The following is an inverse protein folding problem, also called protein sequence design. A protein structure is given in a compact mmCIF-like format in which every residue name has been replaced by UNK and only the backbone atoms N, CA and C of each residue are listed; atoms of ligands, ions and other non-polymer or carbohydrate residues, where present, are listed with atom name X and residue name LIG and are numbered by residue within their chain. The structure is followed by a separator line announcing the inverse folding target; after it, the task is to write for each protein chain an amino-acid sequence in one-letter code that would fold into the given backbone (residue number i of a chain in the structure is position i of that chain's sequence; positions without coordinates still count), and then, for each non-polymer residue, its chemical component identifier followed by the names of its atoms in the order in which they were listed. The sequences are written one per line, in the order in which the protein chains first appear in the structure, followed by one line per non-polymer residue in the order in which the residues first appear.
data_IF_641587283576
#
_entry.id   IF_641587283576
#
_cell.length_a   1.000
_cell.length_b   1.000
_cell.length_c   1.000
_cell.angle_alpha   90.00
_cell.angle_beta   90.00
_cell.angle_gamma   90.00
#
_symmetry.space_group_name_H-M   'P 1'
#
loop_
_entity.id
_entity.type
_entity.pdbx_description
1 polymer ?
#
# COMPACT_ATOMS: atom_id res chain seq x y z
N UNK A 1 15.05 4.69 -11.65
CA UNK A 1 13.74 5.28 -11.22
C UNK A 1 12.17 4.88 -10.76
N UNK A 2 11.79 3.99 -10.84
CA UNK A 2 10.78 3.34 -11.17
C UNK A 2 10.63 2.26 -10.45
N UNK A 3 11.11 1.50 -10.01
CA UNK A 3 11.39 -0.39 -9.65
C UNK A 3 11.41 -0.23 -8.54
N UNK A 4 11.38 0.43 -7.25
CA UNK A 4 11.72 -0.04 -5.99
C UNK A 4 10.73 0.81 -5.28
N UNK A 5 10.36 1.81 -5.38
CA UNK A 5 9.17 2.56 -5.17
C UNK A 5 8.00 1.63 -5.09
N UNK A 6 7.65 0.43 -6.05
CA UNK A 6 7.14 -0.92 -6.19
C UNK A 6 6.97 -1.77 -5.43
N UNK A 7 7.72 -1.60 -3.71
CA UNK A 7 7.12 -2.53 -2.69
C UNK A 7 6.55 -1.89 -1.59
N UNK A 8 5.94 -1.09 -0.71
CA UNK A 8 5.80 -0.07 -0.69
C UNK A 8 4.47 0.64 -1.84
N UNK A 9 4.69 0.68 -2.84
CA UNK A 9 3.60 0.45 -3.57
C UNK A 9 2.81 -0.52 -4.47
N UNK A 10 3.61 -1.40 -3.92
CA UNK A 10 3.12 -3.11 -4.34
C UNK A 10 1.91 -3.37 -3.35
N UNK A 11 2.28 -2.59 -2.24
CA UNK A 11 1.22 -2.63 -1.41
C UNK A 11 0.07 -1.86 -1.74
N UNK A 12 0.57 -0.59 -2.06
CA UNK A 12 -0.47 0.40 -2.65
C UNK A 12 -0.84 -0.45 -4.28
N UNK A 13 -0.13 -1.22 -4.91
CA UNK A 13 -0.59 -1.64 -6.10
C UNK A 13 -1.75 -2.22 -5.91
N UNK A 14 -1.37 -3.71 -5.06
CA UNK A 14 -2.22 -4.66 -4.86
C UNK A 14 -3.83 -3.96 -4.15
N UNK A 15 -3.90 -2.72 -3.81
CA UNK A 15 -5.21 -2.36 -3.67
C UNK A 15 -5.39 -1.24 -4.81
N UNK A 16 -4.52 -1.04 -5.57
CA UNK A 16 -4.95 -0.02 -7.20
C UNK A 16 -4.86 -1.25 -8.38
N UNK A 17 -4.89 -2.05 -7.87
CA UNK A 17 -5.08 -3.25 -8.90
C UNK A 17 -6.58 -3.92 -9.03
N UNK A 18 -7.16 -3.49 -8.58
CA UNK A 18 -8.51 -2.86 -8.20
C UNK A 18 -8.41 -1.68 -9.75
N UNK A 19 -8.35 -2.11 -11.03
CA UNK A 19 -8.57 -1.27 -12.03
C UNK A 19 -10.31 -0.40 -11.81
N UNK A 20 -10.28 0.42 -11.23
CA UNK A 20 -11.39 1.40 -10.76
C UNK A 20 -11.66 2.16 -11.67
N UNK A 21 -13.24 3.24 -11.96
CA UNK A 21 -14.26 3.66 -12.84
C UNK A 21 -15.03 3.57 -14.46
N UNK A 22 -16.19 4.06 -14.16
CA UNK A 22 -17.39 4.59 -14.94
C UNK A 22 -18.07 4.20 -13.75
N UNK A 23 -17.91 6.15 -13.04
CA UNK A 23 -19.35 6.67 -12.43
C UNK A 23 -18.95 8.00 -11.97
N UNK A 24 -17.54 8.79 -12.35
CA UNK A 24 -16.41 8.86 -11.32
C UNK A 24 -17.36 10.85 -10.97
N UNK A 25 -18.45 11.55 -12.17
CA UNK A 25 -18.87 12.77 -11.84
C UNK A 25 -19.51 13.24 -10.38
N UNK A 26 -20.55 12.13 -10.37
CA UNK A 26 -21.14 11.85 -9.32
C UNK A 26 -19.96 11.89 -7.95
N UNK A 27 -19.17 10.90 -8.17
CA UNK A 27 -18.30 11.03 -6.66
C UNK A 27 -17.40 12.47 -6.71
N UNK A 28 -17.04 12.74 -7.68
CA UNK A 28 -16.27 14.17 -7.60
C UNK A 28 -16.96 15.03 -7.07
N UNK A 29 -18.15 15.91 -7.33
CA UNK A 29 -18.86 16.46 -6.84
C UNK A 29 -18.79 16.76 -5.15
N UNK A 30 -19.03 15.37 -4.74
CA UNK A 30 -18.91 15.19 -2.79
C UNK A 30 -17.61 15.53 -2.09
N UNK A 31 -16.67 15.50 -2.86
CA UNK A 31 -14.68 15.86 -2.35
C UNK A 31 -14.83 17.11 -2.20
N UNK A 32 -14.95 17.93 -0.86
CA UNK A 32 -14.80 19.00 -0.17
C UNK A 32 -13.48 19.70 -0.24
N UNK A 33 -12.45 19.01 -0.20
CA UNK A 33 -11.05 18.76 0.00
C UNK A 33 -10.43 19.74 -1.34
N UNK A 34 -10.17 21.15 -1.48
CA UNK A 34 -9.92 21.89 -3.05
C UNK A 34 -8.87 21.09 -3.61
N UNK A 35 -7.49 20.48 -2.26
CA UNK A 35 -6.50 20.08 -2.94
C UNK A 35 -7.03 18.16 -3.54
N UNK A 36 -7.50 17.27 -2.65
CA UNK A 36 -8.19 16.29 -3.63
C UNK A 36 -8.78 16.05 -4.62
N UNK A 37 -9.72 17.30 -4.87
CA UNK A 37 -10.55 17.69 -5.99
C UNK A 37 -9.65 17.63 -6.86
N UNK A 38 -8.02 18.75 -6.84
CA UNK A 38 -7.60 19.24 -7.84
C UNK A 38 -7.21 18.11 -8.47
N UNK A 39 -6.32 17.39 -7.03
CA UNK A 39 -5.79 15.84 -7.74
C UNK A 39 -6.35 14.75 -8.72
N UNK A 40 -7.66 14.83 -8.02
CA UNK A 40 -8.32 13.32 -8.63
C UNK A 40 -8.79 14.72 -9.37
N UNK A 41 -9.35 15.67 -10.42
CA UNK A 41 -9.96 16.01 -11.35
C UNK A 41 -8.57 16.14 -12.78
N UNK A 42 -7.51 15.85 -11.94
CA UNK A 42 -6.26 15.64 -12.94
C UNK A 42 -6.49 14.03 -13.37
N UNK A 43 -6.18 13.29 -12.70
CA UNK A 43 -7.10 12.28 -12.49
C UNK A 43 -8.17 11.27 -13.25
N UNK A 44 -9.03 12.01 -13.62
CA UNK A 44 -10.25 12.32 -14.11
C UNK A 44 -10.27 10.59 -15.14
N UNK A 45 -9.77 10.83 -16.35
CA UNK A 45 -9.75 9.17 -17.15
C UNK A 45 -9.35 8.13 -16.46
N UNK A 46 -8.66 8.24 -15.48
CA UNK A 46 -8.11 7.02 -14.80
C UNK A 46 -9.03 6.82 -13.86
N UNK A 47 -9.80 7.68 -13.19
CA UNK A 47 -10.43 7.22 -12.29
C UNK A 47 -12.11 7.51 -13.35
N UNK A 48 -12.27 7.11 -14.40
CA UNK A 48 -13.70 7.01 -15.54
C UNK A 48 -12.84 5.30 -16.06
N UNK A 49 -12.23 4.50 -15.78
CA UNK A 49 -11.98 3.40 -16.77
C UNK A 49 -11.98 1.85 -15.89
N UNK A 50 -12.54 2.07 -14.81
CA UNK A 50 -11.82 0.65 -13.69
C UNK A 50 -13.02 0.34 -12.54
N UNK A 51 -14.58 1.12 -12.90
CA UNK A 51 -15.53 1.22 -12.02
C UNK A 51 -16.53 1.02 -12.76
N UNK A 52 -16.47 0.87 -14.41
CA UNK A 52 -16.81 0.42 -15.22
C UNK A 52 -16.12 -0.74 -14.79
N UNK A 53 -15.05 -0.82 -14.86
CA UNK A 53 -14.11 -2.45 -14.60
C UNK A 53 -14.94 -3.14 -13.57
N UNK A 54 -15.17 -2.07 -11.86
CA UNK A 54 -15.52 -2.88 -11.52
C UNK A 54 -16.84 -3.29 -10.88
N UNK A 55 -17.68 -2.11 -11.66
CA UNK A 55 -18.83 -2.60 -11.66
C UNK A 55 -19.22 -3.96 -12.75
N UNK A 56 -18.37 -4.35 -13.39
CA UNK A 56 -18.56 -5.37 -14.45
C UNK A 56 -18.08 -6.40 -13.73
N UNK A 57 -17.22 -6.17 -12.59
CA UNK A 57 -16.93 -7.38 -11.57
C UNK A 57 -17.62 -7.49 -10.35
N UNK A 58 -18.73 -6.37 -10.09
CA UNK A 58 -19.28 -6.12 -8.63
C UNK A 58 -20.48 -5.53 -8.88
N UNK A 59 -21.47 -5.96 -9.07
CA UNK A 59 -22.29 -4.88 -9.91
C UNK A 59 -22.64 -3.78 -8.24
N UNK A 60 -23.37 -2.64 -8.66
CA UNK A 60 -23.89 -1.76 -7.81
C UNK A 60 -22.64 -0.95 -6.70
N UNK A 61 -21.43 -1.51 -6.93
CA UNK A 61 -20.09 -0.73 -6.50
C UNK A 61 -20.05 0.44 -6.47
N UNK A 62 -20.64 1.13 -7.43
CA UNK A 62 -20.35 2.75 -8.11
C UNK A 62 -21.03 3.40 -7.02
N UNK A 63 -22.35 3.02 -6.97
CA UNK A 63 -23.60 3.69 -5.57
C UNK A 63 -22.45 3.28 -3.97
N UNK A 64 -22.20 2.32 -3.80
CA UNK A 64 -21.83 2.48 -2.50
C UNK A 64 -20.33 2.94 -2.53
N UNK A 65 -19.23 2.97 -3.33
CA UNK A 65 -18.20 4.24 -3.33
C UNK A 65 -18.91 5.58 -3.17
N UNK A 66 -19.92 6.36 -3.65
CA UNK A 66 -19.95 7.51 -3.91
C UNK A 66 -20.27 8.17 -2.02
N UNK A 67 -21.12 6.68 -1.27
CA UNK A 67 -21.56 6.95 -0.01
C UNK A 67 -20.49 6.68 1.02
N UNK A 68 -19.28 6.12 0.59
CA UNK A 68 -18.62 5.68 1.32
C UNK A 68 -17.52 7.01 1.18
N UNK A 69 -17.43 7.45 -0.36
CA UNK A 69 -16.85 8.76 -0.26
C UNK A 69 -16.88 10.01 0.47
N UNK A 70 -18.44 9.96 0.79
CA UNK A 70 -19.23 11.36 1.54
C UNK A 70 -18.48 11.10 2.69
N UNK A 71 -19.05 9.55 3.48
CA UNK A 71 -18.69 9.40 4.96
C UNK A 71 -16.73 9.27 5.11
N UNK A 72 -15.65 9.19 4.20
CA UNK A 72 -14.63 10.21 4.56
C UNK A 72 -14.46 10.99 4.07
N UNK A 73 -15.14 11.86 3.45
CA UNK A 73 -15.21 13.40 3.88
C UNK A 73 -15.76 13.95 4.25
N UNK A 74 -16.93 13.46 5.11
CA UNK A 74 -17.46 13.95 6.44
C UNK A 74 -16.69 13.58 7.96
N UNK A 75 -16.25 12.41 7.32
CA UNK A 75 -15.23 12.01 8.98
C UNK A 75 -13.66 12.80 8.90
N UNK A 76 -13.12 13.46 7.33
CA UNK A 76 -12.21 13.79 7.19
C UNK A 76 -12.16 15.52 7.22
N UNK A 77 -13.23 16.05 7.21
CA UNK A 77 -13.70 17.18 7.41
C UNK A 77 -13.82 17.65 9.52
N UNK A 78 -13.95 16.55 10.16
CA UNK A 78 -14.08 16.35 11.60
C UNK A 78 -12.66 16.34 12.29
N UNK A 79 -11.84 15.98 11.41
CA UNK A 79 -10.19 15.76 12.06
C UNK A 79 -9.57 17.02 12.13
N UNK A 80 -8.96 17.15 13.41
CA UNK A 80 -8.34 18.25 14.09
C UNK A 80 -6.70 18.77 13.03
N UNK A 81 -7.12 20.08 12.33
CA UNK A 81 -5.83 20.17 11.07
C UNK A 81 -4.67 20.47 12.35
N UNK A 82 -4.64 20.77 14.07
CA UNK A 82 -3.45 20.74 14.72
C UNK A 82 -2.66 19.54 15.06
N UNK A 83 -3.35 18.27 14.76
CA UNK A 83 -2.48 16.95 14.69
C UNK A 83 -1.37 16.35 14.21
N UNK A 84 -0.47 16.45 14.57
CA UNK A 84 1.09 16.44 14.03
C UNK A 84 0.62 15.03 13.33
N UNK A 85 1.90 14.46 11.71
CA UNK A 85 1.92 13.72 10.89
C UNK A 85 1.28 12.51 11.77
N UNK A 86 2.14 12.45 12.83
CA UNK A 86 2.00 10.42 13.04
C UNK A 86 0.21 10.68 13.73
N UNK A 87 -0.30 11.48 14.38
CA UNK A 87 -1.67 11.25 14.88
C UNK A 87 -2.91 11.38 13.95
N UNK A 88 -2.21 12.30 12.82
CA UNK A 88 -3.30 12.26 11.36
C UNK A 88 -2.97 11.00 11.35
N UNK A 89 -2.17 10.19 10.65
CA UNK A 89 -2.55 8.98 10.23
C UNK A 89 -2.89 7.87 10.97
N UNK A 90 -2.76 8.03 12.42
CA UNK A 90 -4.16 7.03 13.08
C UNK A 90 -5.41 7.78 13.43
N UNK A 91 -5.69 9.08 13.08
CA UNK A 91 -7.48 9.53 12.73
C UNK A 91 -7.41 9.24 11.34
N UNK A 92 -7.46 9.21 10.44
CA UNK A 92 -7.22 9.72 9.60
C UNK A 92 -7.46 8.05 8.82
N UNK A 93 -6.01 7.22 8.75
CA UNK A 93 -6.03 5.94 7.93
C UNK A 93 -6.85 4.97 8.21
N UNK A 94 -7.00 4.71 9.66
CA UNK A 94 -7.70 3.84 10.15
C UNK A 94 -9.38 3.93 10.20
N UNK A 95 -10.01 5.57 10.75
CA UNK A 95 -11.57 5.56 11.35
C UNK A 95 -12.14 6.34 9.69
N UNK A 96 -11.35 6.76 9.31
CA UNK A 96 -12.29 7.67 7.83
C UNK A 96 -11.97 6.99 6.71
N UNK A 97 -10.91 6.16 6.71
CA UNK A 97 -11.07 4.88 5.48
C UNK A 97 -11.25 3.60 5.68
N UNK A 98 -12.55 3.35 6.35
CA UNK A 98 -13.30 2.25 6.65
C UNK A 98 -14.09 2.37 5.69
N UNK A 99 -14.86 3.16 5.42
CA UNK A 99 -16.45 2.77 4.17
C UNK A 99 -15.40 2.27 3.22
N UNK A 100 -14.52 2.70 3.03
CA UNK A 100 -14.03 2.68 1.11
C UNK A 100 -13.28 1.32 1.78
N UNK A 101 -12.68 0.62 2.31
CA UNK A 101 -12.45 -0.48 2.62
C UNK A 101 -13.26 -1.47 2.93
N UNK A 102 -14.20 -1.54 3.11
CA UNK A 102 -15.66 -2.00 2.93
C UNK A 102 -16.22 -2.81 1.57
N UNK A 103 -16.21 -1.55 0.58
CA UNK A 103 -16.87 -1.44 -0.74
C UNK A 103 -15.53 -2.34 -0.85
N UNK A 104 -14.78 -2.15 -1.23
CA UNK A 104 -13.31 -2.74 -1.75
C UNK A 104 -12.87 -4.28 -1.63
N UNK A 105 -13.64 -4.60 -0.30
CA UNK A 105 -13.63 -5.98 0.86
C UNK A 105 -14.98 -6.74 0.06
N UNK A 106 -16.11 -6.30 0.11
CA UNK A 106 -17.25 -6.36 -0.44
C UNK A 106 -17.05 -7.28 -1.95
N UNK A 107 -16.35 -6.32 -2.37
CA UNK A 107 -15.85 -6.99 -3.82
C UNK A 107 -15.58 -7.55 -4.30
N UNK A 108 -14.45 -8.27 -3.31
CA UNK A 108 -13.43 -8.95 -3.60
C UNK A 108 -14.02 -10.68 -3.45
N UNK A 109 -13.52 -12.04 -4.11
CA UNK A 109 -13.72 -13.29 -4.37
C UNK A 109 -13.72 -13.66 -2.52
N UNK A 110 -14.17 -14.49 -1.87
CA UNK A 110 -13.87 -14.72 -1.00
C UNK A 110 -12.67 -14.99 -0.03
N UNK A 111 -11.87 -15.69 -0.66
CA UNK A 111 -10.78 -16.38 -0.35
C UNK A 111 -10.06 -14.81 -0.24
N UNK A 112 -10.16 -13.64 -0.41
CA UNK A 112 -9.30 -12.16 -0.81
C UNK A 112 -9.77 -11.71 0.03
N UNK A 113 -10.96 -11.74 0.82
CA UNK A 113 -11.28 -10.77 1.67
C UNK A 113 -10.28 -11.13 3.05
N UNK A 114 -10.39 -9.25 3.28
CA UNK A 114 -9.69 -9.17 4.25
C UNK A 114 -8.14 -8.62 3.72
N UNK A 115 -7.71 -8.33 2.67
CA UNK A 115 -6.48 -8.63 1.90
C UNK A 115 -6.44 -6.73 1.78
N UNK A 116 -7.24 -6.12 1.76
CA UNK A 116 -7.50 -4.13 1.86
C UNK A 116 -7.48 -3.85 2.91
N UNK A 117 -7.96 -4.50 4.06
CA UNK A 117 -7.57 -4.61 5.74
C UNK A 117 -6.02 -5.10 6.26
N UNK A 118 -5.51 -6.04 5.99
CA UNK A 118 -4.51 -6.26 6.09
C UNK A 118 -2.99 -4.90 5.21
N UNK A 119 -3.20 -4.80 3.97
CA UNK A 119 -2.72 -3.73 3.75
C UNK A 119 -2.75 -2.37 4.03
N UNK A 120 -4.04 -2.12 4.87
CA UNK A 120 -4.04 -0.86 5.64
C UNK A 120 -3.06 -1.18 7.07
N UNK A 121 -3.90 -2.38 7.39
CA UNK A 121 -2.58 -2.57 9.21
C UNK A 121 -1.22 -2.01 8.27
N UNK A 122 -0.58 -2.68 7.60
CA UNK A 122 0.57 -2.79 7.11
C UNK A 122 1.59 -1.17 6.83
N UNK A 123 0.22 -0.61 6.34
CA UNK A 123 0.71 0.70 6.51
C UNK A 123 0.55 1.64 7.17
N UNK A 124 -0.11 1.42 8.29
CA UNK A 124 -0.53 1.77 10.09
C UNK A 124 1.14 1.31 10.74
N UNK A 125 1.24 -0.02 10.74
CA UNK A 125 2.65 -0.90 11.18
C UNK A 125 3.31 0.36 10.62
N UNK A 126 3.57 0.76 9.62
CA UNK A 126 5.12 1.31 8.67
C UNK A 126 5.06 2.83 9.71
N UNK A 127 3.91 3.30 9.58
CA UNK A 127 3.66 4.58 9.91
C UNK A 127 3.73 4.94 11.41
N UNK A 128 3.59 4.26 12.27
CA UNK A 128 3.63 4.10 13.81
C UNK A 128 4.88 3.41 13.96
N UNK A 129 6.29 3.15 12.95
CA UNK A 129 7.60 2.16 13.27
C UNK A 129 8.31 3.92 12.87
N UNK A 130 7.70 4.50 11.73
CA UNK A 130 8.57 5.94 11.30
C UNK A 130 8.18 6.88 12.22
N UNK A 131 7.27 6.99 13.06
CA UNK A 131 7.02 7.78 14.45
C UNK A 131 7.49 7.49 14.96
N UNK A 132 8.49 6.37 15.38
CA UNK A 132 9.01 6.35 16.42
C UNK A 132 10.40 6.31 16.16
N UNK A 133 11.06 6.57 15.57
CA UNK A 133 12.22 6.43 14.92
C UNK A 133 12.41 8.22 14.85
N UNK A 134 13.81 8.43 14.93
CA UNK A 134 14.59 9.72 14.96
C UNK A 134 15.14 10.08 13.34
N UNK A 135 14.89 11.22 13.27
CA UNK A 135 14.90 12.07 12.03
C UNK A 135 15.77 11.23 10.69
N UNK A 136 17.01 11.55 11.59
CA UNK A 136 18.63 10.62 11.43
C UNK A 136 17.97 9.36 10.89
N UNK A 137 17.35 8.40 11.61
CA UNK A 137 16.97 7.02 10.80
C UNK A 137 16.04 7.29 9.82
N UNK A 138 15.30 8.39 9.54
CA UNK A 138 14.16 8.59 8.38
C UNK A 138 14.89 9.40 6.98
N UNK A 139 16.11 10.04 6.99
CA UNK A 139 16.64 9.97 6.58
C UNK A 139 17.80 9.29 5.82
N UNK A 140 18.14 8.08 6.84
CA UNK A 140 18.41 6.90 6.18
C UNK A 140 17.70 5.94 5.12
N UNK A 141 16.37 6.15 4.94
CA UNK A 141 15.58 5.47 3.84
C UNK A 141 15.48 6.17 2.69
N UNK A 142 15.89 7.52 2.65
CA UNK A 142 16.50 8.63 1.18
C UNK A 142 17.86 8.47 1.67
N UNK A 143 18.72 7.39 1.63
CA UNK A 143 19.99 6.93 1.17
C UNK A 143 20.16 6.62 0.01
N UNK A 144 20.79 6.89 -1.25
CA UNK A 144 21.12 6.39 -2.56
C UNK A 144 21.63 5.33 -2.55
N UNK A 145 22.35 4.32 -1.96
CA UNK A 145 22.26 2.82 -1.50
C UNK A 145 21.32 1.63 -1.81
N UNK A 146 20.06 2.24 -0.84
CA UNK A 146 18.70 1.57 -1.40
C UNK A 146 18.35 1.44 -2.97
N UNK A 147 18.69 2.70 -3.41
CA UNK A 147 18.13 2.10 -4.88
C UNK A 147 18.52 2.63 -6.20
N UNK A 148 20.19 3.00 -5.76
CA UNK A 148 20.68 3.34 -7.41
C UNK A 148 21.07 1.45 -7.31
N UNK A 149 21.38 1.08 -8.57
CA UNK A 149 21.64 -0.03 -8.97
C UNK A 149 23.42 -0.11 -9.05
N UNK A 150 23.37 -1.04 -8.29
CA UNK A 150 25.00 -1.90 -8.06
C UNK A 150 25.25 -2.20 -9.44
N UNK A 151 26.33 -1.54 -10.16
CA UNK A 151 26.13 -2.18 -11.93
C UNK A 151 27.17 -3.43 -11.98
N UNK A 152 27.73 -4.01 -10.83
CA UNK A 152 27.89 -5.38 -10.21
C UNK A 152 26.10 -6.32 -9.91
N UNK A 153 25.68 -6.81 -10.79
CA UNK A 153 24.66 -7.76 -10.87
C UNK A 153 25.25 -8.83 -10.47
N UNK A 154 24.89 -8.94 -9.05
CA UNK A 154 25.15 -10.28 -8.54
C UNK A 154 24.22 -11.56 -8.88
N UNK A 155 24.70 -12.44 -9.17
CA UNK A 155 23.60 -13.64 -9.51
C UNK A 155 22.43 -13.65 -8.68
N UNK A 156 22.86 -13.64 -7.06
CA UNK A 156 21.93 -13.87 -6.03
C UNK A 156 21.11 -12.83 -5.96
N UNK A 157 21.81 -11.26 -6.69
CA UNK A 157 20.19 -10.42 -6.48
C UNK A 157 18.97 -10.40 -7.55
N UNK A 158 19.69 -11.02 -8.80
CA UNK A 158 18.87 -11.66 -9.98
C UNK A 158 18.23 -12.48 -8.94
N UNK A 159 17.97 -13.89 -8.63
CA UNK A 159 17.25 -14.69 -8.08
C UNK A 159 16.38 -13.79 -7.26
N UNK A 160 16.71 -12.82 -6.40
CA UNK A 160 15.80 -12.26 -5.41
C UNK A 160 14.52 -11.21 -6.36
N UNK A 161 15.19 -10.97 -7.17
CA UNK A 161 14.47 -10.06 -8.37
C UNK A 161 13.13 -10.98 -9.22
N UNK A 162 13.97 -12.14 -9.57
CA UNK A 162 13.36 -12.86 -10.19
C UNK A 162 12.10 -13.58 -9.11
N UNK A 163 12.29 -13.91 -8.39
CA UNK A 163 11.43 -14.25 -7.20
C UNK A 163 10.26 -13.33 -6.69
N UNK A 164 10.57 -11.64 -6.88
CA UNK A 164 9.61 -10.87 -6.53
C UNK A 164 8.53 -10.51 -7.98
N UNK A 165 9.09 -10.79 -9.23
CA UNK A 165 8.80 -10.85 -10.56
C UNK A 165 7.67 -12.28 -10.72
N UNK A 166 7.98 -13.13 -10.28
CA UNK A 166 7.24 -14.45 -9.84
C UNK A 166 6.11 -14.33 -9.12
N UNK A 167 6.52 -13.98 -8.23
CA UNK A 167 5.20 -13.26 -7.20
C UNK A 167 4.32 -12.59 -7.79
N UNK A 168 4.46 -11.42 -8.27
CA UNK A 168 4.00 -10.09 -9.32
C UNK A 168 3.17 -11.19 -10.18
N UNK A 169 3.77 -12.02 -11.06
CA UNK A 169 2.81 -12.74 -12.22
C UNK A 169 1.73 -13.55 -11.55
N UNK A 170 2.46 -14.56 -10.48
CA UNK A 170 1.43 -15.42 -9.79
C UNK A 170 0.02 -14.51 -9.48
N UNK A 171 0.21 -13.62 -8.76
CA UNK A 171 -0.90 -12.96 -8.28
C UNK A 171 -1.39 -12.00 -8.92
N UNK A 172 -1.12 -11.36 -9.99
CA UNK A 172 -1.89 -11.03 -11.19
C UNK A 172 -2.77 -11.78 -11.70
N UNK A 173 -2.87 -13.36 -12.00
CA UNK A 173 -3.59 -14.42 -12.24
C UNK A 173 -4.21 -15.09 -11.34
N UNK A 174 -3.64 -15.40 -9.73
CA UNK A 174 -4.61 -15.22 -9.19
C UNK A 174 -4.58 -15.20 -7.86
N UNK A 175 -5.56 -14.31 -7.59
CA UNK A 175 -5.66 -13.36 -6.06
C UNK A 175 -5.48 -14.37 -5.08
N UNK A 176 -4.08 -13.98 -4.14
CA UNK A 176 -3.98 -14.82 -3.37
C UNK A 176 -4.97 -14.48 -1.78
N UNK A 177 -4.46 -15.77 -1.18
CA UNK A 177 -5.45 -15.33 0.32
C UNK A 177 -4.14 -14.84 1.25
N UNK A 178 -5.28 -14.20 2.49
CA UNK A 178 -3.99 -13.26 3.33
C UNK A 178 -3.06 -14.08 3.79
N UNK A 179 -3.17 -15.70 4.30
CA UNK A 179 -1.98 -16.56 4.36
C UNK A 179 -0.65 -16.67 3.47
N UNK A 180 -1.25 -16.78 2.11
CA UNK A 180 -0.11 -17.05 0.66
C UNK A 180 0.67 -15.66 0.74
N UNK A 181 -0.23 -14.59 0.82
CA UNK A 181 0.58 -13.31 1.06
C UNK A 181 0.94 -12.62 1.93
N UNK A 182 0.91 -12.86 2.95
CA UNK A 182 2.10 -13.52 4.12
C UNK A 182 3.10 -13.88 4.27
N UNK A 183 2.87 -15.45 4.11
CA UNK A 183 4.27 -16.21 3.43
C UNK A 183 5.39 -15.69 2.66
N UNK A 184 4.34 -15.25 1.36
CA UNK A 184 5.35 -14.78 0.03
C UNK A 184 6.25 -13.54 0.30
N UNK A 185 5.32 -12.75 1.25
CA UNK A 185 6.24 -11.33 1.65
C UNK A 185 7.07 -11.47 2.64
N UNK A 186 7.28 -12.42 3.33
CA UNK A 186 8.14 -12.89 4.62
C UNK A 186 8.97 -13.76 3.97
N UNK A 187 9.00 -14.57 2.69
CA UNK A 187 9.67 -15.26 2.69
C UNK A 187 11.01 -14.04 1.44
N UNK A 188 10.48 -12.97 1.37
CA UNK A 188 11.54 -11.55 0.88
C UNK A 188 12.13 -10.83 1.99
N UNK A 189 12.07 -11.37 3.23
CA UNK A 189 12.81 -10.60 3.90
C UNK A 189 14.65 -10.96 4.01
N UNK A 190 14.85 -12.23 3.70
CA UNK A 190 16.60 -12.44 3.23
C UNK A 190 16.50 -12.09 2.09
N UNK A 191 15.90 -11.23 0.99
CA UNK A 191 16.12 -10.45 -0.29
C UNK A 191 16.43 -9.52 0.07
N UNK A 192 15.71 -8.54 0.76
CA UNK A 192 15.63 -7.02 1.55
C UNK A 192 17.05 -6.82 2.27
N UNK A 193 17.46 -8.19 3.39
CA UNK A 193 18.75 -8.03 4.16
C UNK A 193 19.89 -8.25 3.35
N UNK A 194 20.10 -9.01 1.99
CA UNK A 194 20.92 -9.14 1.63
C UNK A 194 20.97 -8.30 0.52
N UNK A 195 20.13 -6.94 -0.34
CA UNK A 195 20.56 -6.08 -0.64
C UNK A 195 20.94 -4.89 0.13
N UNK A 196 20.43 -4.72 1.31
CA UNK A 196 20.78 -3.93 1.57
C UNK A 196 22.25 -3.99 2.52
N UNK A 197 22.69 -5.07 2.25
CA UNK A 197 23.89 -5.36 3.35
C UNK A 197 24.88 -5.21 1.80
N UNK A 198 24.47 -5.89 0.63
CA UNK A 198 25.69 -5.65 -0.88
C UNK A 198 25.81 -4.19 -0.96
N UNK A 199 24.59 -3.72 -1.18
CA UNK A 199 24.43 -2.51 -1.33
C UNK A 199 24.54 -0.65 -0.80
N UNK A 200 24.14 -1.20 0.45
CA UNK A 200 24.30 0.05 1.99
C UNK A 200 25.83 -0.88 2.71
N UNK A 201 26.85 0.19 2.87
CA UNK A 201 27.66 -0.09 4.02
C UNK A 201 27.26 0.47 5.30
N UNK A 202 26.68 1.39 5.48
CA UNK A 202 26.16 1.93 6.42
C UNK A 202 25.31 1.29 7.52
N UNK A 203 25.81 0.64 8.63
CA UNK A 203 24.81 -0.15 8.92
C UNK A 203 23.36 0.55 9.95
N UNK A 204 23.33 1.83 9.86
CA UNK A 204 22.19 2.37 9.99
C UNK A 204 21.37 2.34 8.89
N UNK A 205 21.52 2.86 7.48
CA UNK A 205 20.96 2.36 6.97
C UNK A 205 20.28 0.57 6.54
N UNK A 206 20.94 -0.34 6.52
CA UNK A 206 20.53 -1.52 6.80
C UNK A 206 19.90 -1.55 7.91
N UNK A 207 19.35 -1.26 8.72
CA UNK A 207 18.33 -1.51 9.78
C UNK A 207 17.08 -0.61 9.61
N UNK A 208 17.74 0.89 8.91
CA UNK A 208 16.17 1.53 8.79
C UNK A 208 15.47 0.80 7.57
N UNK A 209 16.14 -0.04 6.46
CA UNK A 209 15.12 -0.49 5.85
C UNK A 209 14.76 -1.86 5.93
N UNK A 210 15.26 -2.78 6.83
CA UNK A 210 14.68 -3.94 7.77
C UNK A 210 13.92 -3.43 8.72
N UNK A 211 13.70 -1.91 9.52
CA UNK A 211 12.91 -2.06 10.58
C UNK A 211 11.51 -1.66 9.75
N UNK A 212 11.75 -0.74 8.30
CA UNK A 212 10.31 -0.62 7.68
C UNK A 212 9.99 -1.85 7.10
N UNK A 213 10.49 -2.95 6.66
CA UNK A 213 10.62 -4.30 5.78
C UNK A 213 9.83 -4.80 6.78
N UNK A 214 9.92 -5.21 8.32
CA UNK A 214 9.69 -5.62 9.47
C UNK A 214 8.04 -5.31 9.86
N UNK A 215 8.23 -4.08 9.84
CA UNK A 215 6.71 -3.08 10.32
C UNK A 215 6.21 -3.85 9.22
N UNK A 216 6.19 -3.34 7.54
CA UNK A 216 5.22 -3.77 6.79
C UNK A 216 4.55 -5.26 6.52
N UNK A 217 5.04 -6.36 7.27
CA UNK A 217 4.56 -7.49 7.39
C UNK A 217 4.69 -7.66 9.08
N UNK A 218 4.70 -7.12 9.60
CA UNK A 218 4.52 -7.38 11.26
C UNK A 218 2.65 -7.66 11.61
N UNK A 219 1.74 -7.19 10.74
CA UNK A 219 0.01 -8.00 10.39
C UNK A 219 0.68 -9.42 10.18
N UNK A 220 1.12 -9.34 9.65
CA UNK A 220 1.35 -11.07 9.14
C UNK A 220 1.63 -12.08 10.06
N UNK A 221 1.68 -11.34 11.24
CA UNK A 221 2.69 -12.33 12.21
C UNK A 221 1.34 -12.62 13.78
N UNK A 222 0.26 -12.18 13.39
CA UNK A 222 -1.05 -13.20 13.66
C UNK A 222 -1.90 -14.10 13.28
N UNK A 223 -0.95 -14.35 11.42
CA UNK A 223 -1.29 -15.20 10.52
C UNK A 223 -0.88 -16.41 10.61
N UNK A 224 0.26 -16.22 10.60
CA UNK A 224 1.24 -17.66 10.64
C UNK A 224 1.80 -18.16 11.83
N UNK A 225 0.79 -17.74 13.21
CA UNK A 225 0.53 -18.32 14.72
C UNK A 225 0.13 -19.76 14.02
N UNK A 226 0.52 -20.49 13.74
CA UNK A 226 0.16 -22.12 13.51
C UNK A 226 1.04 -22.96 15.08
#
# INVERSE_FOLDING_TARGET
MRKFVFVALALLVAISTVQCDDSSEEVLEHIKSRHLKKYLHGQREHLDDGLEKLEKHCPGVSEKLKVAVKEFSECDDKVDDSLTICEAIHAYTINCTAPLLKVVNDCLPEKARGLPNLGMKSMVSVAEHLCKQSGESIFELVNPCLWEDLEEANTEMDACEEKVKALGQKYKENIPTQSELCSSITDLRTCIQKRATLSCKNQKTRNAILGVFDAAVAPCSHLNAV
#
